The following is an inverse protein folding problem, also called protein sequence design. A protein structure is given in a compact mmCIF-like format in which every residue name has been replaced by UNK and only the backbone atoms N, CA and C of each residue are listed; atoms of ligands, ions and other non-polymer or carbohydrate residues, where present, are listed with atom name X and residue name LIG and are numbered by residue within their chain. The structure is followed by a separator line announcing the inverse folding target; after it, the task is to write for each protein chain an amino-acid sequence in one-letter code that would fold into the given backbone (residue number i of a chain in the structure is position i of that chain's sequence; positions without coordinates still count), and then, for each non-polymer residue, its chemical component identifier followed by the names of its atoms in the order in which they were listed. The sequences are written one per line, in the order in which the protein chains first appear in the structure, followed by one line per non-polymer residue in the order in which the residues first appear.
data_IF_659358589989
#
_entry.id   IF_659358589989
#
_cell.length_a   1.000
_cell.length_b   1.000
_cell.length_c   1.000
_cell.angle_alpha   90.00
_cell.angle_beta   90.00
_cell.angle_gamma   90.00
#
_symmetry.space_group_name_H-M   'P 1'
#
loop_
_entity.id
_entity.type
_entity.pdbx_description
1 polymer ?
#
# COMPACT_ATOMS: atom_id res chain seq x y z
N UNK A 1 18.05 -6.29 8.35
CA UNK A 1 16.92 -5.43 8.74
C UNK A 1 16.55 -5.08 7.11
N UNK A 2 15.05 -4.61 6.72
CA UNK A 2 15.01 -4.11 5.22
C UNK A 2 14.59 -2.66 5.65
N UNK A 3 14.68 -2.18 4.36
CA UNK A 3 14.72 -1.06 4.37
C UNK A 3 14.14 -0.46 3.15
N UNK A 4 13.21 0.66 3.28
CA UNK A 4 11.78 1.40 2.49
C UNK A 4 11.79 2.06 2.06
N UNK A 5 12.10 3.15 1.13
CA UNK A 5 11.40 4.57 0.68
C UNK A 5 10.09 4.67 0.58
N UNK A 6 9.54 5.36 1.17
CA UNK A 6 8.44 6.46 0.61
C UNK A 6 8.36 7.77 0.31
N UNK A 7 7.87 7.80 -0.98
CA UNK A 7 7.71 9.31 -1.76
C UNK A 7 6.46 9.28 -1.59
N UNK A 8 6.25 10.31 -0.93
CA UNK A 8 5.02 11.19 -0.57
C UNK A 8 3.97 11.88 -1.78
N UNK A 9 5.23 12.14 -2.70
CA UNK A 9 4.95 13.42 -4.09
C UNK A 9 3.69 14.22 -3.79
N UNK A 10 4.15 14.85 -3.04
CA UNK A 10 2.93 15.96 -2.76
C UNK A 10 3.66 17.14 -3.19
N UNK A 11 3.51 18.29 -4.01
CA UNK A 11 3.95 19.10 -4.46
C UNK A 11 3.00 20.23 -4.32
N UNK A 12 3.84 21.66 -3.99
CA UNK A 12 2.42 22.56 -4.41
C UNK A 12 2.05 22.69 -5.77
N UNK A 13 0.64 23.70 -5.74
CA UNK A 13 0.40 24.18 -7.16
C UNK A 13 1.52 25.02 -7.97
N UNK A 14 1.84 24.58 -8.95
CA UNK A 14 2.51 25.76 -9.73
C UNK A 14 3.65 24.91 -9.85
N UNK A 15 4.37 24.31 -9.46
CA UNK A 15 5.55 23.64 -9.38
C UNK A 15 5.55 22.64 -10.48
N UNK A 16 6.42 22.61 -11.72
CA UNK A 16 7.12 21.73 -12.10
C UNK A 16 6.72 20.05 -12.34
N UNK A 17 5.63 19.69 -12.52
CA UNK A 17 5.24 18.26 -12.27
C UNK A 17 6.17 16.91 -13.07
N UNK A 18 6.58 17.20 -14.40
CA UNK A 18 7.94 16.63 -15.09
C UNK A 18 8.80 16.81 -14.30
N UNK A 19 9.83 17.85 -14.34
CA UNK A 19 10.73 18.21 -12.68
C UNK A 19 10.65 17.04 -11.96
N UNK A 20 9.53 17.49 -11.24
CA UNK A 20 9.07 16.89 -9.78
C UNK A 20 9.58 15.15 -10.27
N UNK A 21 8.65 14.53 -11.22
CA UNK A 21 8.65 13.09 -11.55
C UNK A 21 10.18 12.60 -11.83
N UNK A 22 11.05 13.89 -12.89
CA UNK A 22 12.51 12.96 -12.77
C UNK A 22 12.85 13.05 -11.22
N UNK A 23 13.04 14.02 -10.72
CA UNK A 23 14.09 13.77 -9.24
C UNK A 23 13.08 12.80 -8.28
N UNK A 24 11.51 12.38 -8.43
CA UNK A 24 11.11 11.19 -8.15
C UNK A 24 11.81 9.78 -7.91
N UNK A 25 12.31 9.63 -9.95
CA UNK A 25 12.58 8.27 -10.08
C UNK A 25 14.33 8.29 -10.23
N UNK A 26 15.05 9.75 -10.02
CA UNK A 26 16.77 9.68 -9.60
C UNK A 26 16.50 9.22 -8.44
N UNK A 27 15.72 9.73 -7.28
CA UNK A 27 15.38 8.90 -5.95
C UNK A 27 15.28 7.32 -6.05
N UNK A 28 13.99 7.27 -6.92
CA UNK A 28 13.98 5.74 -6.58
C UNK A 28 15.50 4.43 -7.29
N UNK A 29 16.25 5.21 -8.37
CA UNK A 29 17.53 4.73 -8.64
C UNK A 29 18.28 4.38 -7.52
N UNK A 30 18.70 5.95 -6.91
CA UNK A 30 19.51 6.03 -5.78
C UNK A 30 19.16 5.02 -4.61
N UNK A 31 17.78 5.17 -4.46
CA UNK A 31 17.35 4.05 -3.19
C UNK A 31 18.01 2.71 -3.77
N UNK A 32 18.05 2.23 -5.12
CA UNK A 32 18.54 1.02 -5.61
C UNK A 32 19.32 0.54 -5.42
N UNK A 33 20.54 1.67 -5.68
CA UNK A 33 21.71 1.57 -5.72
C UNK A 33 22.18 1.79 -3.73
N UNK A 34 21.79 1.93 -3.26
CA UNK A 34 22.03 2.00 -1.43
C UNK A 34 21.62 0.61 -1.32
N UNK A 35 20.67 -0.01 -2.35
CA UNK A 35 20.24 -1.79 -1.50
C UNK A 35 19.22 -1.58 -0.41
N UNK A 36 18.05 -0.77 -0.58
CA UNK A 36 16.70 -0.62 -0.38
C UNK A 36 16.48 -1.94 -0.84
N UNK A 37 15.16 -1.88 0.34
CA UNK A 37 14.43 -3.13 -0.64
C UNK A 37 13.05 -3.05 -1.20
N UNK A 38 12.59 -1.78 -0.80
CA UNK A 38 11.25 -1.34 -1.29
C UNK A 38 11.06 0.25 -1.68
N UNK A 39 10.46 0.39 -2.26
CA UNK A 39 9.61 1.65 -2.51
C UNK A 39 7.92 1.97 -2.46
N UNK A 40 7.67 3.02 -1.73
CA UNK A 40 6.42 3.15 -1.37
C UNK A 40 5.70 4.14 -2.42
N UNK A 41 4.60 4.17 -2.68
CA UNK A 41 3.96 5.47 -2.96
C UNK A 41 3.04 6.24 -3.13
N UNK A 42 2.24 7.12 -2.04
CA UNK A 42 1.00 7.58 -1.98
C UNK A 42 0.52 8.58 -2.49
N UNK A 43 -0.46 8.81 -2.41
CA UNK A 43 -1.34 9.79 -3.77
C UNK A 43 -2.66 10.00 -2.87
N UNK A 44 -3.28 11.10 -3.27
CA UNK A 44 -4.39 11.82 -3.02
C UNK A 44 -5.06 11.87 -4.32
N UNK A 45 -6.94 12.07 -4.69
CA UNK A 45 -7.55 12.98 -5.43
C UNK A 45 -8.42 14.16 -4.92
N UNK A 46 -8.43 14.73 -5.33
CA UNK A 46 -8.80 16.18 -5.39
C UNK A 46 -7.96 17.05 -4.07
N UNK A 47 -7.05 17.71 -4.28
CA UNK A 47 -5.86 17.39 -3.32
C UNK A 47 -5.66 19.06 -3.40
N UNK A 48 -6.07 19.53 -4.08
CA UNK A 48 -5.58 21.63 -4.16
C UNK A 48 -5.42 21.79 -2.81
N UNK A 49 -4.29 22.81 -2.28
CA UNK A 49 -3.65 23.29 -3.40
C UNK A 49 -2.44 22.28 -3.92
N UNK A 50 -2.35 21.09 -3.55
CA UNK A 50 -1.40 20.16 -3.55
C UNK A 50 -1.47 18.99 -5.15
N UNK A 51 -0.23 19.22 -6.23
CA UNK A 51 -0.87 18.51 -7.07
C UNK A 51 0.39 16.54 -6.50
N UNK A 52 -0.32 15.94 -7.00
CA UNK A 52 0.03 14.15 -6.91
C UNK A 52 0.00 13.58 -8.30
N UNK A 53 1.28 12.84 -8.55
CA UNK A 53 1.30 11.86 -9.62
C UNK A 53 0.50 10.66 -8.72
N UNK A 54 0.00 10.27 -9.64
CA UNK A 54 -1.05 8.73 -9.24
C UNK A 54 -0.05 7.66 -8.86
N UNK A 55 -0.18 7.06 -8.54
CA UNK A 55 0.55 5.47 -8.17
C UNK A 55 1.19 4.51 -8.70
N UNK A 56 0.08 4.34 -9.49
CA UNK A 56 0.69 3.43 -10.55
C UNK A 56 1.02 3.38 -11.60
N UNK A 57 0.76 4.52 -12.18
CA UNK A 57 1.61 5.30 -13.03
C UNK A 57 2.90 5.68 -12.78
N UNK A 58 3.15 5.95 -11.94
CA UNK A 58 4.55 6.27 -11.32
C UNK A 58 5.34 5.28 -11.04
N UNK A 59 4.80 4.06 -10.24
CA UNK A 59 5.32 2.98 -10.33
C UNK A 59 5.61 2.09 -11.50
N UNK A 60 4.58 1.63 -12.32
CA UNK A 60 5.12 1.63 -13.49
C UNK A 60 6.82 2.01 -14.00
N UNK A 61 6.61 3.62 -14.01
CA UNK A 61 7.88 4.00 -14.44
C UNK A 61 8.64 2.85 -13.33
N UNK A 62 8.88 3.57 -11.96
CA UNK A 62 9.81 2.68 -11.25
C UNK A 62 10.40 1.55 -11.42
N UNK A 63 9.40 0.72 -12.16
CA UNK A 63 9.55 -0.92 -12.45
C UNK A 63 10.90 -0.99 -13.75
N UNK A 64 10.80 0.15 -14.60
CA UNK A 64 11.64 0.02 -15.64
C UNK A 64 13.26 0.74 -15.21
N UNK A 65 13.05 1.70 -14.05
CA UNK A 65 14.42 2.43 -13.74
C UNK A 65 14.60 2.09 -12.58
N UNK A 66 14.15 1.33 -11.44
CA UNK A 66 14.80 0.79 -10.02
C UNK A 66 14.20 -0.46 -10.10
N UNK A 67 14.16 -1.73 -10.97
CA UNK A 67 13.67 -2.95 -11.31
C UNK A 67 13.84 -3.86 -10.00
N UNK A 68 14.71 -3.74 -9.31
CA UNK A 68 15.09 -4.73 -8.13
C UNK A 68 13.91 -4.16 -6.87
N UNK A 69 13.99 -3.01 -6.69
CA UNK A 69 12.69 -2.68 -5.69
C UNK A 69 11.76 -3.39 -5.46
N UNK A 70 10.98 -3.87 -4.28
CA UNK A 70 9.85 -3.64 -4.89
C UNK A 70 8.33 -2.88 -4.63
N UNK A 71 7.50 -2.90 -4.98
CA UNK A 71 6.53 -1.52 -5.40
C UNK A 71 4.98 -2.03 -4.50
N UNK A 72 5.45 -0.86 -3.78
CA UNK A 72 3.89 -0.66 -2.29
C UNK A 72 3.75 0.63 -3.11
N UNK A 73 2.14 0.39 -3.98
CA UNK A 73 1.59 1.23 -3.67
C UNK A 73 0.73 1.51 -2.16
N UNK A 74 1.01 2.84 -1.66
CA UNK A 74 1.02 3.17 -0.22
C UNK A 74 -0.24 3.86 0.27
N UNK A 75 -1.51 4.07 -0.03
CA UNK A 75 -1.87 3.37 0.48
C UNK A 75 -3.06 3.13 -1.56
N UNK A 76 -4.01 2.23 -1.83
CA UNK A 76 -4.68 2.30 -2.65
C UNK A 76 -5.94 2.43 -2.02
N UNK A 77 -6.80 3.12 -1.91
CA UNK A 77 -8.29 3.62 -1.41
C UNK A 77 -9.13 2.61 -1.99
N UNK A 78 -9.31 1.43 -1.65
CA UNK A 78 -10.16 0.43 -1.90
C UNK A 78 -11.34 0.97 -2.13
N UNK A 79 -12.49 1.41 -1.11
CA UNK A 79 -13.62 2.07 -1.17
C UNK A 79 -14.00 3.19 -2.44
N UNK A 80 -12.86 3.53 -2.99
CA UNK A 80 -12.67 4.10 -3.99
C UNK A 80 -13.20 3.98 -5.31
N UNK A 81 -12.69 2.69 -5.71
CA UNK A 81 -12.77 1.72 -7.12
C UNK A 81 -13.48 0.69 -7.23
N UNK A 82 -13.56 0.44 -8.57
CA UNK A 82 -14.07 -1.17 -8.95
C UNK A 82 -13.10 -2.26 -8.35
N UNK A 83 -13.46 -3.10 -8.03
CA UNK A 83 -12.26 -4.10 -7.36
C UNK A 83 -11.97 -4.89 -8.71
N UNK A 84 -12.79 -5.08 -10.03
CA UNK A 84 -12.19 -6.03 -11.09
C UNK A 84 -11.08 -4.81 -11.88
N UNK A 85 -11.16 -3.15 -11.81
CA UNK A 85 -10.51 -2.48 -12.04
C UNK A 85 -8.96 -2.15 -11.61
N UNK A 86 -9.47 -2.75 -10.28
CA UNK A 86 -8.17 -2.61 -9.45
C UNK A 86 -7.26 -3.69 -9.16
N UNK A 87 -8.02 -5.02 -9.52
CA UNK A 87 -7.33 -6.52 -9.62
C UNK A 87 -6.57 -6.30 -11.24
N UNK A 88 -6.93 -5.62 -12.16
CA UNK A 88 -6.39 -5.66 -13.50
C UNK A 88 -5.08 -5.22 -13.39
N UNK A 89 -5.22 -3.57 -13.30
CA UNK A 89 -4.23 -2.52 -12.90
C UNK A 89 -2.87 -3.67 -11.91
N UNK A 90 -3.18 -3.24 -10.81
CA UNK A 90 -2.39 -4.39 -9.63
C UNK A 90 -1.83 -5.54 -9.97
N UNK A 91 -2.07 -6.51 -11.20
CA UNK A 91 -1.93 -8.04 -11.88
C UNK A 91 -0.80 -7.31 -13.02
N UNK A 92 -1.50 -6.22 -13.65
CA UNK A 92 -0.76 -5.82 -14.60
C UNK A 92 0.76 -4.95 -14.22
N UNK A 93 0.99 -4.33 -12.83
CA UNK A 93 2.11 -3.72 -12.34
C UNK A 93 2.85 -4.97 -11.84
N UNK A 94 2.02 -6.06 -11.20
CA UNK A 94 2.74 -7.27 -10.79
C UNK A 94 3.89 -7.69 -11.94
N UNK A 95 3.13 -7.85 -13.11
CA UNK A 95 3.59 -8.92 -14.13
C UNK A 95 4.99 -7.90 -14.95
N UNK A 96 4.58 -6.37 -14.85
CA UNK A 96 5.45 -5.29 -15.25
C UNK A 96 6.65 -5.11 -14.12
N UNK A 97 6.67 -5.55 -13.30
CA UNK A 97 7.61 -6.00 -12.23
C UNK A 97 8.62 -6.85 -11.98
N UNK A 98 8.31 -7.61 -12.45
CA UNK A 98 8.17 -8.77 -12.80
C UNK A 98 8.46 -10.02 -11.07
N UNK A 99 6.97 -9.55 -11.03
CA UNK A 99 6.02 -10.48 -9.09
C UNK A 99 6.94 -9.42 -7.98
N UNK A 100 7.15 -8.61 -8.42
CA UNK A 100 7.37 -7.37 -6.98
C UNK A 100 6.75 -6.24 -6.51
N UNK A 101 5.50 -6.54 -6.57
CA UNK A 101 4.29 -6.22 -6.05
C UNK A 101 4.15 -6.39 -4.52
N UNK A 102 3.44 -5.40 -3.94
CA UNK A 102 3.38 -5.50 -2.64
C UNK A 102 1.99 -4.79 -2.54
N UNK A 103 0.88 -5.30 -2.62
CA UNK A 103 -0.79 -4.91 -2.54
C UNK A 103 -0.84 -3.80 -1.61
N UNK A 104 -0.43 -2.63 -1.22
CA UNK A 104 -0.87 -1.75 -0.23
C UNK A 104 -2.53 -1.04 -0.19
N UNK A 105 -3.39 -1.75 0.69
CA UNK A 105 -4.69 -1.33 0.98
C UNK A 105 -5.03 -0.27 1.66
N UNK A 106 -5.92 0.70 1.70
CA UNK A 106 -6.45 1.34 2.93
C UNK A 106 -7.88 1.59 2.28
N UNK A 107 -8.73 2.48 3.59
CA UNK A 107 -9.89 3.16 3.61
C UNK A 107 -9.98 4.41 2.61
N UNK A 108 -8.64 5.70 3.25
CA UNK A 108 -8.79 6.44 3.05
C UNK A 108 -9.82 7.42 4.68
N UNK A 109 -9.68 8.44 4.47
CA UNK A 109 -10.08 9.37 5.43
C UNK A 109 -10.48 10.64 5.03
N UNK A 110 -10.35 10.93 3.58
CA UNK A 110 -11.10 12.80 3.47
C UNK A 110 -12.15 12.42 2.66
N UNK A 111 -13.33 13.22 3.43
CA UNK A 111 -14.46 13.30 2.71
C UNK A 111 -14.60 13.36 1.33
N UNK A 112 -13.20 14.92 1.02
CA UNK A 112 -13.99 15.66 -0.47
C UNK A 112 -13.43 14.19 -1.42
N UNK A 113 -12.55 13.11 -1.33
CA UNK A 113 -12.36 12.30 -2.06
C UNK A 113 -13.70 11.61 -2.71
N UNK A 114 -13.88 10.58 -1.11
CA UNK A 114 -15.74 10.31 -0.99
C UNK A 114 -16.93 10.62 -1.81
N UNK A 115 -16.62 12.32 -1.99
CA UNK A 115 -17.88 13.11 -2.87
C UNK A 115 -17.43 12.78 -4.17
N UNK A 116 -16.53 12.76 -4.07
CA UNK A 116 -15.70 12.63 -5.70
C UNK A 116 -15.91 11.55 -6.25
N UNK A 117 -15.93 10.64 -5.71
CA UNK A 117 -16.07 8.80 -6.30
C UNK A 117 -17.55 8.85 -6.03
N UNK A 118 -18.54 9.18 -5.47
CA UNK A 118 -19.82 9.09 -5.35
C UNK A 118 -20.30 8.32 -4.44
N UNK A 119 -19.29 8.58 -3.12
CA UNK A 119 -19.24 7.33 -1.89
C UNK A 119 -19.36 8.49 -1.15
N UNK A 120 -19.60 7.59 0.30
CA UNK A 120 -18.75 8.29 1.44
C UNK A 120 -18.29 7.57 2.70
N UNK A 121 -17.44 8.51 3.86
CA UNK A 121 -16.67 7.46 4.40
C UNK A 121 -17.77 6.23 5.48
N UNK A 122 -18.82 6.68 5.66
CA UNK A 122 -19.87 6.09 6.64
C UNK A 122 -20.05 4.36 6.26
N UNK A 123 -19.43 3.99 4.79
CA UNK A 123 -19.55 3.01 3.71
C UNK A 123 -18.15 2.21 3.62
N UNK A 124 -17.00 2.81 3.72
CA UNK A 124 -16.26 3.15 3.38
C UNK A 124 -15.42 1.48 3.76
N UNK A 125 -15.84 1.37 5.26
CA UNK A 125 -15.04 -0.43 6.06
C UNK A 125 -15.95 -1.43 5.31
N UNK A 126 -17.23 -1.35 5.09
CA UNK A 126 -18.14 -2.23 4.65
C UNK A 126 -17.35 -2.15 3.09
N UNK A 127 -17.41 -1.49 2.33
CA UNK A 127 -17.20 -1.35 0.52
C UNK A 127 -15.48 -2.19 0.72
N UNK A 128 -14.43 -1.35 1.35
CA UNK A 128 -12.75 -1.62 1.71
C UNK A 128 -13.06 -3.46 1.47
N UNK A 129 -13.98 -3.86 2.30
CA UNK A 129 -13.73 -5.68 2.73
C UNK A 129 -14.36 -6.48 2.24
N UNK A 130 -15.43 -5.82 0.92
CA UNK A 130 -16.16 -6.11 -0.35
C UNK A 130 -14.62 -6.14 -1.21
N UNK A 131 -14.35 -5.31 -1.85
CA UNK A 131 -13.37 -4.53 -2.66
C UNK A 131 -12.48 -5.67 -2.60
N UNK A 132 -11.95 -5.88 -1.72
CA UNK A 132 -10.79 -6.33 -1.21
C UNK A 132 -10.77 -8.04 -1.30
N UNK A 133 -12.12 -8.54 -0.70
CA UNK A 133 -12.64 -10.11 -1.04
C UNK A 133 -12.22 -10.47 -2.76
N UNK A 134 -12.99 -9.35 -3.42
CA UNK A 134 -13.37 -9.60 -4.77
C UNK A 134 -12.11 -9.17 -6.09
N UNK A 135 -10.64 -8.96 -5.02
CA UNK A 135 -9.74 -8.38 -5.66
C UNK A 135 -8.61 -10.08 -5.20
N UNK A 136 -9.48 -10.50 -3.95
CA UNK A 136 -8.46 -11.66 -4.04
C UNK A 136 -8.81 -12.66 -4.99
N UNK A 137 -10.48 -12.92 -5.01
CA UNK A 137 -10.88 -14.06 -5.41
C UNK A 137 -10.32 -13.69 -7.31
N UNK A 138 -10.66 -12.92 -7.75
CA UNK A 138 -10.33 -12.36 -8.93
C UNK A 138 -8.84 -12.66 -10.07
N UNK A 139 -7.73 -12.88 -8.22
CA UNK A 139 -6.70 -13.39 -8.52
C UNK A 139 -6.26 -14.62 -8.24
N UNK A 140 -7.39 -15.48 -7.97
CA UNK A 140 -7.11 -16.71 -7.50
C UNK A 140 -8.05 -17.74 -7.69
N UNK A 141 -9.49 -17.49 -8.40
CA UNK A 141 -10.39 -18.09 -9.14
C UNK A 141 -10.59 -18.04 -10.54
N UNK A 142 -10.92 -18.52 -11.73
CA UNK A 142 -10.71 -18.66 -12.84
C UNK A 142 -12.12 -17.58 -13.32
N UNK A 143 -13.38 -18.04 -12.31
CA UNK A 143 -14.64 -17.09 -12.72
C UNK A 143 -14.82 -16.95 -11.39
N UNK A 144 -15.28 -15.32 -11.23
CA UNK A 144 -15.91 -14.67 -10.03
C UNK A 144 -17.87 -14.38 -10.14
N UNK A 145 -18.04 -14.81 -9.65
CA UNK A 145 -20.04 -14.56 -9.55
C UNK A 145 -19.96 -13.79 -8.05
N UNK A 146 -19.86 -12.84 -7.90
CA UNK A 146 -20.44 -12.05 -6.26
C UNK A 146 -21.04 -11.17 -6.28
N UNK A 147 -22.00 -10.63 -5.57
CA UNK A 147 -23.42 -9.95 -5.14
C UNK A 147 -22.45 -8.88 -3.90
N UNK A 148 -22.40 -7.49 -3.86
CA UNK A 148 -21.68 -7.00 -3.08
C UNK A 148 -22.67 -5.84 -2.71
N UNK A 149 -22.51 -5.11 -1.92
CA UNK A 149 -23.46 -3.33 -1.24
C UNK A 149 -23.09 -2.37 -2.89
N UNK A 150 -22.02 -2.39 -3.24
CA UNK A 150 -21.98 -1.27 -4.54
C UNK A 150 -21.75 -1.75 -5.99
N UNK A 151 -21.37 -3.24 -5.93
CA UNK A 151 -20.93 -3.79 -7.24
C UNK A 151 -21.38 -5.33 -7.17
N UNK A 152 -21.72 -5.98 -8.76
CA UNK A 152 -21.87 -6.99 -8.88
C UNK A 152 -20.72 -7.30 -9.91
N UNK A 153 -20.45 -8.58 -9.65
CA UNK A 153 -19.67 -9.52 -10.72
C UNK A 153 -20.44 -10.60 -10.83
N UNK A 154 -20.51 -10.72 -12.44
CA UNK A 154 -21.13 -11.93 -13.19
C UNK A 154 -20.04 -12.90 -14.09
N UNK A 155 -19.72 -13.94 -13.49
CA UNK A 155 -18.97 -14.92 -14.12
C UNK A 155 -17.96 -13.94 -14.65
N UNK A 156 -17.34 -13.20 -14.02
CA UNK A 156 -15.94 -12.15 -14.14
C UNK A 156 -14.43 -12.75 -13.85
N UNK A 157 -13.42 -12.22 -14.65
CA UNK A 157 -12.08 -12.87 -14.66
C UNK A 157 -11.07 -11.83 -15.26
N UNK A 158 -9.88 -11.70 -14.25
CA UNK A 158 -8.92 -11.25 -15.15
C UNK A 158 -8.21 -11.58 -16.00
N UNK A 159 -8.39 -10.67 -16.62
CA UNK A 159 -7.20 -10.58 -18.25
C UNK A 159 -5.83 -11.22 -17.78
N UNK A 160 -4.97 -10.68 -17.16
CA UNK A 160 -3.94 -10.82 -16.98
C UNK A 160 -4.09 -11.17 -15.22
N UNK A 161 -3.28 -12.26 -15.14
CA UNK A 161 -3.42 -12.70 -13.44
C UNK A 161 -1.37 -12.17 -12.92
N UNK A 162 -1.84 -12.01 -11.60
CA UNK A 162 -0.16 -11.54 -11.01
C UNK A 162 0.92 -12.91 -11.33
N UNK A 163 2.20 -12.23 -11.39
CA UNK A 163 3.56 -13.54 -11.54
C UNK A 163 2.99 -14.21 -9.79
N UNK A 164 3.12 -13.52 -9.16
CA UNK A 164 2.95 -13.69 -8.01
C UNK A 164 1.97 -14.77 -7.64
N UNK A 165 2.69 -16.49 -6.78
CA UNK A 165 1.44 -17.43 -6.36
C UNK A 165 1.10 -17.46 -5.23
N UNK A 166 0.13 -17.56 -4.71
CA UNK A 166 -0.98 -17.83 -5.33
C UNK A 166 -1.27 -16.45 -5.44
N UNK A 167 -0.81 -15.52 -5.20
CA UNK A 167 -1.23 -13.71 -5.35
C UNK A 167 -0.16 -12.35 -4.63
N UNK A 168 0.01 -11.52 -5.15
CA UNK A 168 1.09 -10.59 -4.07
C UNK A 168 0.25 -10.72 -3.11
N UNK A 169 1.55 -10.03 -2.31
CA UNK A 169 1.14 -9.69 -0.33
C UNK A 169 0.35 -8.50 -0.20
N UNK A 170 -0.58 -8.57 0.56
CA UNK A 170 -1.58 -7.97 0.97
C UNK A 170 -1.21 -7.03 2.12
N UNK A 171 -1.10 -5.77 2.05
CA UNK A 171 -0.66 -4.75 3.58
C UNK A 171 -1.52 -4.06 3.21
N UNK A 172 -2.26 -3.96 4.59
CA UNK A 172 -3.54 -2.93 5.10
C UNK A 172 -3.19 -2.13 5.89
N UNK A 173 -3.17 -0.79 5.49
CA UNK A 173 -3.33 0.66 6.03
C UNK A 173 -4.07 0.83 7.52
N UNK A 174 -3.91 0.97 8.49
CA UNK A 174 -4.71 1.05 9.91
C UNK A 174 -4.35 2.20 10.82
N UNK A 175 -5.37 3.05 11.50
CA UNK A 175 -4.96 3.91 12.38
C UNK A 175 -5.82 3.88 13.65
N UNK A 176 -6.91 3.15 13.03
CA UNK A 176 -7.70 2.80 14.39
C UNK A 176 -8.03 1.42 14.94
N UNK A 177 -8.31 0.99 15.99
CA UNK A 177 -8.72 -0.37 16.38
C UNK A 177 -9.42 -1.25 15.57
N UNK A 178 -10.39 -1.05 15.00
CA UNK A 178 -10.95 -1.48 14.19
C UNK A 178 -10.36 -2.14 12.93
N UNK A 179 -9.94 -1.01 11.81
CA UNK A 179 -8.59 -1.49 11.02
C UNK A 179 -7.71 -2.33 11.32
N UNK A 180 -6.90 -1.83 12.57
CA UNK A 180 -6.06 -2.97 12.97
C UNK A 180 -6.66 -4.01 13.01
N UNK A 181 -7.20 -4.59 13.39
CA UNK A 181 -8.42 -6.02 13.92
C UNK A 181 -8.75 -6.17 12.19
N UNK A 182 -9.14 -5.40 11.13
CA UNK A 182 -9.64 -5.54 9.73
C UNK A 182 -7.56 -6.21 9.13
N UNK A 183 -6.85 -5.27 9.17
CA UNK A 183 -5.32 -5.64 9.03
C UNK A 183 -5.16 -7.33 9.08
N UNK A 184 -5.26 -7.34 10.41
CA UNK A 184 -5.22 -9.03 11.55
C UNK A 184 -5.49 -10.23 10.68
N UNK A 185 -6.80 -9.68 10.72
CA UNK A 185 -7.95 -10.86 9.57
C UNK A 185 -7.41 -11.21 7.84
N UNK A 186 -7.29 -9.86 7.80
CA UNK A 186 -7.55 -9.85 5.99
C UNK A 186 -6.47 -9.71 5.32
N UNK A 187 -5.08 -9.38 5.87
CA UNK A 187 -4.04 -8.96 5.53
C UNK A 187 -2.28 -9.72 5.87
N UNK A 188 -1.82 -9.58 5.16
CA UNK A 188 -0.28 -10.47 5.51
C UNK A 188 0.49 -9.52 6.54
N UNK A 189 0.42 -8.07 6.18
CA UNK A 189 1.04 -7.60 6.97
C UNK A 189 0.05 -5.97 7.58
N UNK A 190 0.33 -5.13 8.48
CA UNK A 190 -0.03 -4.36 8.78
C UNK A 190 0.54 -3.31 8.36
N UNK A 191 0.12 -2.18 7.75
CA UNK A 191 1.12 -0.61 6.88
C UNK A 191 0.93 0.04 8.19
N UNK A 192 1.67 0.24 9.39
CA UNK A 192 1.49 0.98 9.92
C UNK A 192 1.93 2.77 9.49
N UNK A 193 1.06 3.65 10.09
CA UNK A 193 1.14 5.10 9.91
C UNK A 193 2.12 5.95 10.91
N UNK A 194 3.29 5.88 9.73
CA UNK A 194 4.92 6.66 10.86
C UNK A 194 4.08 7.98 11.48
N UNK A 195 3.01 8.63 11.45
CA UNK A 195 2.99 10.15 12.36
C UNK A 195 2.19 9.86 13.78
N UNK A 196 1.86 8.36 13.82
CA UNK A 196 1.31 7.98 15.42
C UNK A 196 2.84 8.17 16.27
N UNK A 197 2.47 8.32 17.23
CA UNK A 197 3.33 8.60 18.33
C UNK A 197 4.33 7.50 19.09
N UNK A 198 5.13 6.87 19.35
CA UNK A 198 5.73 5.56 19.26
C UNK A 198 4.73 4.53 20.70
N UNK A 199 4.21 5.52 21.83
CA UNK A 199 3.61 4.82 22.37
C UNK A 199 2.33 4.31 22.02
N UNK A 200 1.64 5.14 20.84
CA UNK A 200 0.44 4.67 20.33
C UNK A 200 0.60 3.69 19.32
N UNK A 201 1.72 3.54 18.70
CA UNK A 201 2.00 2.53 17.88
C UNK A 201 1.95 1.35 18.64
N UNK A 202 2.79 0.98 19.56
CA UNK A 202 3.18 -0.14 20.85
C UNK A 202 1.87 -0.42 20.98
N UNK A 203 1.26 0.02 21.63
CA UNK A 203 -0.54 -0.02 21.93
C UNK A 203 -1.35 -0.61 20.63
N UNK A 204 -1.10 -0.52 19.54
CA UNK A 204 -1.81 -1.40 18.49
C UNK A 204 -1.17 -1.89 18.08
N UNK A 205 0.40 -2.42 18.36
CA UNK A 205 0.74 -3.66 18.11
C UNK A 205 0.07 -4.68 18.43
N UNK A 206 0.40 -4.12 19.87
CA UNK A 206 -0.62 -5.44 21.04
C UNK A 206 -1.85 -5.95 20.17
N UNK A 207 -2.94 -4.36 19.86
CA UNK A 207 -4.60 -5.08 19.34
C UNK A 207 -3.72 -6.02 18.32
N UNK A 208 -3.28 -5.78 17.34
CA UNK A 208 -2.75 -6.42 16.16
C UNK A 208 -2.06 -7.84 16.27
N UNK A 209 -1.28 -7.96 17.50
CA UNK A 209 -1.06 -9.46 17.80
C UNK A 209 -2.00 -10.11 18.84
N UNK A 210 -2.89 -9.41 19.19
CA UNK A 210 -4.26 -10.06 19.81
C UNK A 210 -5.45 -10.39 19.00
N UNK A 211 -5.38 -10.09 17.58
CA UNK A 211 -6.46 -9.80 16.56
C UNK A 211 -6.17 -11.39 16.04
N UNK A 212 -4.88 -11.55 15.58
CA UNK A 212 -3.60 -12.60 15.06
C UNK A 212 -3.99 -13.64 15.68
N UNK A 213 -3.46 -13.60 16.45
CA UNK A 213 -4.01 -14.93 17.83
C UNK A 213 -5.10 -15.85 17.68
N UNK A 214 -5.93 -14.79 17.83
CA UNK A 214 -7.60 -14.84 17.82
C UNK A 214 -7.29 -15.82 16.44
N UNK A 215 -6.87 -15.45 15.42
CA UNK A 215 -7.37 -15.65 13.71
C UNK A 215 -6.83 -17.15 14.05
N UNK A 216 -5.56 -17.11 14.04
CA UNK A 216 -4.71 -18.72 14.36
C UNK A 216 -5.85 -19.92 15.39
N UNK A 217 -6.12 -18.99 16.52
CA UNK A 217 -6.89 -19.97 16.94
C UNK A 217 -8.54 -20.77 16.89
N UNK A 218 -8.73 -19.47 15.79
CA UNK A 218 -10.59 -19.93 15.34
C UNK A 218 -10.36 -19.59 13.51
N UNK A 219 -9.65 -20.49 12.83
CA UNK A 219 -9.15 -20.40 11.56
C UNK A 219 -11.04 -20.84 10.40
N UNK A 220 -12.14 -20.93 11.03
CA UNK A 220 -13.09 -21.54 9.90
C UNK A 220 -14.03 -20.17 9.52
N UNK A 221 -13.71 -19.21 11.13
CA UNK A 221 -14.23 -17.83 10.70
C UNK A 221 -13.52 -16.63 10.13
N UNK A 222 -12.70 -17.09 9.06
CA UNK A 222 -12.14 -16.20 8.34
C UNK A 222 -12.66 -16.81 6.37
N UNK A 223 -12.86 -15.80 5.60
CA UNK A 223 -13.43 -16.35 4.32
C UNK A 223 -12.08 -17.07 3.62
N UNK A 224 -12.62 -18.54 2.78
CA UNK A 224 -11.43 -19.24 2.27
C UNK A 224 -10.56 -18.99 1.32
N UNK A 225 -10.42 -17.32 0.65
CA UNK A 225 -9.77 -16.69 -0.20
C UNK A 225 -8.23 -16.78 0.86
N UNK A 226 -8.28 -16.82 1.99
CA UNK A 226 -6.47 -16.37 2.41
C UNK A 226 -5.89 -17.52 3.69
N UNK A 227 -6.26 -18.85 2.68
CA UNK A 227 -5.20 -20.12 3.56
C UNK A 227 -4.11 -20.32 3.38
N UNK A 228 -4.20 -19.93 1.78
CA UNK A 228 -2.67 -20.47 1.05
C UNK A 228 -1.72 -19.34 1.70
N UNK A 229 -1.56 -18.50 1.75
CA UNK A 229 -0.25 -17.21 1.84
C UNK A 229 0.30 -17.69 3.00
N UNK A 230 -0.18 -18.25 4.55
CA UNK A 230 0.35 -18.25 5.47
C UNK A 230 1.27 -18.99 6.25
N UNK A 231 1.75 -19.97 5.39
CA UNK A 231 3.03 -20.74 5.64
C UNK A 231 4.22 -19.94 5.19
N UNK A 232 4.56 -19.47 3.94
CA UNK A 232 5.58 -18.92 3.27
C UNK A 232 6.44 -17.74 4.14
N UNK A 233 5.35 -16.85 4.98
CA UNK A 233 5.72 -15.60 5.62
C UNK A 233 5.59 -15.80 7.34
N UNK A 234 5.49 -16.79 7.85
CA UNK A 234 4.76 -17.17 9.51
C UNK A 234 6.31 -17.03 10.14
N UNK A 235 7.11 -17.31 9.10
CA UNK A 235 8.76 -17.31 9.71
C UNK A 235 9.82 -15.88 9.70
N UNK A 236 8.97 -15.44 8.86
CA UNK A 236 9.87 -13.59 8.67
C UNK A 236 8.64 -12.77 8.84
N UNK A 237 7.36 -12.95 9.24
CA UNK A 237 6.66 -11.30 9.00
C UNK A 237 6.87 -10.66 10.53
N UNK A 238 7.13 -11.23 11.59
CA UNK A 238 7.31 -10.59 13.04
C UNK A 238 8.40 -9.75 12.89
N UNK A 239 9.36 -10.43 11.86
CA UNK A 239 10.44 -9.09 12.26
C UNK A 239 10.45 -8.23 11.07
N UNK A 240 9.85 -8.08 10.27
CA UNK A 240 9.82 -6.87 9.10
C UNK A 240 8.80 -5.91 9.71
N UNK A 241 7.57 -6.37 10.19
CA UNK A 241 6.85 -5.49 10.78
C UNK A 241 7.66 -4.48 11.80
N UNK A 242 8.17 -4.57 12.61
CA UNK A 242 9.04 -4.31 13.81
C UNK A 242 9.74 -3.40 13.31
N UNK A 243 10.36 -3.86 12.18
CA UNK A 243 11.43 -2.92 11.87
C UNK A 243 11.45 -2.03 10.82
N UNK A 244 10.14 -1.53 10.55
CA UNK A 244 9.57 -0.45 9.42
C UNK A 244 9.07 0.51 10.32
N UNK A 245 8.19 -0.19 11.56
CA UNK A 245 8.11 0.70 12.78
C UNK A 245 9.51 1.66 13.44
N UNK A 246 10.79 0.80 13.59
CA UNK A 246 12.07 1.26 14.27
C UNK A 246 12.44 1.88 13.21
N UNK A 247 12.79 1.80 11.92
CA UNK A 247 13.71 2.89 10.79
C UNK A 247 12.88 4.16 10.66
N UNK A 248 11.34 4.09 10.89
CA UNK A 248 11.12 5.82 10.25
C UNK A 248 10.85 6.93 11.17
N UNK A 249 11.59 6.14 12.62
CA UNK A 249 11.15 7.10 13.84
C UNK A 249 12.89 7.89 13.72
N UNK A 250 13.42 7.52 13.73
CA UNK A 250 15.16 8.13 13.64
C UNK A 250 15.00 9.18 12.77
N UNK A 251 14.83 9.41 11.32
CA UNK A 251 15.22 9.91 10.30
C UNK A 251 13.98 11.14 10.32
N UNK A 252 12.73 11.15 10.73
CA UNK A 252 11.37 11.69 10.32
C UNK A 252 11.17 13.20 11.04
N UNK A 253 11.56 13.15 12.52
CA UNK A 253 11.65 14.14 13.77
C UNK A 253 12.19 15.31 13.90
N UNK A 254 13.73 15.36 12.62
CA UNK A 254 14.17 16.90 12.37
C UNK A 254 14.15 17.75 11.00
N UNK A 255 13.01 17.67 10.39
CA UNK A 255 12.87 18.72 9.27
C UNK A 255 11.45 18.97 9.29
N UNK A 256 11.51 20.59 9.95
CA UNK A 256 10.16 21.79 9.48
C UNK A 256 10.11 21.51 8.06
N UNK A 257 9.20 22.33 7.88
CA UNK A 257 8.79 22.84 6.39
C UNK A 257 9.62 23.96 6.11
N UNK A 258 10.67 23.27 4.76
CA UNK A 258 11.45 24.43 4.52
C UNK A 258 13.13 24.06 4.15
N UNK A 259 13.34 23.15 5.13
CA UNK A 259 15.03 22.31 4.75
C UNK A 259 15.13 21.40 3.81
N UNK A 260 13.99 21.15 2.84
CA UNK A 260 14.18 20.01 1.74
C UNK A 260 15.34 20.49 0.79
N UNK A 261 16.06 21.62 0.81
CA UNK A 261 16.97 22.04 -0.75
C UNK A 261 18.10 22.21 -0.17
N UNK A 262 18.00 22.04 1.16
CA UNK A 262 19.56 22.15 1.98
C UNK A 262 20.51 20.65 1.96
N UNK A 263 19.84 20.10 2.07
CA UNK A 263 20.44 18.56 2.26
C UNK A 263 20.96 18.01 0.47
N UNK A 264 19.95 18.12 -0.59
CA UNK A 264 20.43 17.87 -2.30
C UNK A 264 21.80 18.92 -2.61
N UNK A 265 21.53 19.99 -2.28
CA UNK A 265 22.74 20.92 -2.44
C UNK A 265 24.25 20.00 -1.81
N UNK A 266 24.27 19.76 -0.53
CA UNK A 266 25.65 18.91 0.24
C UNK A 266 26.15 17.85 -0.35
N UNK A 267 25.57 17.01 -0.65
CA UNK A 267 25.47 15.71 -1.55
C UNK A 267 26.20 15.48 -2.88
N UNK A 268 25.54 17.08 -3.96
CA UNK A 268 26.36 17.27 -4.62
C UNK A 268 27.90 17.79 -5.01
N UNK A 269 28.30 18.52 -3.86
CA UNK A 269 29.29 18.99 -3.83
C UNK A 269 30.81 17.95 -3.08
N UNK A 270 29.88 16.47 -3.00
CA UNK A 270 31.41 15.38 -2.49
C UNK A 270 31.38 14.38 -3.41
N UNK A 271 30.24 14.02 -4.19
CA UNK A 271 30.78 13.62 -5.47
C UNK A 271 31.58 14.28 -7.03
#
# INVERSE_FOLDING_TARGET
MRFGLIIRGQYPQGDDMQLRLREDLEAAKLAEELGYDLIAKGSHYSSHPFQYIQQIPYLCQVALVAPTLRLVPGVVLLPLHSPLHVAEELASLDVMSGGKLVFGAGIGYREVEFRAFGTTLKQAGHRFEECLTAVKRLWTEDFVTMQASYFALENANCTVLPVQKPMPPVWIGANIDVGIRRAARMADAWFVNPHNKLRTIARQMEVQARARRLRQAFPGRVPDGARGVHRAFAGRGDRAGAAVARGEIQGVSRLGPGQGDAVLGSLRSRL
#
